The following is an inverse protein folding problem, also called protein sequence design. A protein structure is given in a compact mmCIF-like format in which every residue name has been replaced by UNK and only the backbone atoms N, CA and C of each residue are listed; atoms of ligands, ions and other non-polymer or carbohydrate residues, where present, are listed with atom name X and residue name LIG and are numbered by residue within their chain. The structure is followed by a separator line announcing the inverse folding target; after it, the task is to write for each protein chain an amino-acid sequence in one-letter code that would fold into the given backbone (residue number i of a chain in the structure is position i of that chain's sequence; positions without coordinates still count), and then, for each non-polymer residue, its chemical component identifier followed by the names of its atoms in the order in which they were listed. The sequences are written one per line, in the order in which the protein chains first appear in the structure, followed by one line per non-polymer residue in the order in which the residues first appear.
data_IF_275643365695
#
_entry.id   IF_275643365695
#
_cell.length_a   1.000
_cell.length_b   1.000
_cell.length_c   1.000
_cell.angle_alpha   90.00
_cell.angle_beta   90.00
_cell.angle_gamma   90.00
#
_symmetry.space_group_name_H-M   'P 1'
#
loop_
_entity.id
_entity.type
_entity.pdbx_description
1 polymer ?
#
# COMPACT_ATOMS: atom_id res chain seq x y z
N UNK A 1 -4.68 35.50 7.06
CA UNK A 1 -3.39 35.44 6.49
C UNK A 1 -3.70 35.62 4.76
N UNK A 2 -2.80 36.30 4.40
CA UNK A 2 -3.07 36.92 2.96
C UNK A 2 -3.10 35.69 2.11
N UNK A 3 -3.86 36.24 1.46
CA UNK A 3 -4.30 35.03 -0.32
C UNK A 3 -3.26 35.18 -1.39
N UNK A 4 -2.53 36.21 -1.26
CA UNK A 4 -1.78 35.98 -2.09
C UNK A 4 -0.03 35.33 -1.83
N UNK A 5 -0.22 35.33 -0.17
CA UNK A 5 1.09 34.57 0.73
C UNK A 5 0.51 33.28 0.40
N UNK A 6 -0.37 32.55 0.51
CA UNK A 6 -1.58 31.67 0.28
C UNK A 6 -1.08 30.44 -0.75
N UNK A 7 -1.27 31.56 -1.60
CA UNK A 7 -0.96 30.82 -3.11
C UNK A 7 0.44 30.76 -3.47
N UNK A 8 1.40 31.44 -3.20
CA UNK A 8 2.43 31.01 -3.45
C UNK A 8 3.11 30.56 -3.00
N UNK A 9 2.75 29.99 -1.33
CA UNK A 9 3.43 29.00 -0.37
C UNK A 9 2.64 27.77 -1.34
N UNK A 10 1.60 27.43 -1.67
CA UNK A 10 0.88 26.24 -2.26
C UNK A 10 1.84 25.63 -3.60
N UNK A 11 2.11 26.50 -4.48
CA UNK A 11 3.29 27.07 -5.35
C UNK A 11 4.45 26.44 -5.31
N UNK A 12 4.72 26.96 -4.14
CA UNK A 12 5.94 26.47 -3.69
C UNK A 12 6.16 25.15 -3.58
N UNK A 13 5.02 24.83 -2.81
CA UNK A 13 5.18 23.37 -2.04
C UNK A 13 4.61 22.44 -3.41
N UNK A 14 3.84 22.50 -4.53
CA UNK A 14 3.35 21.63 -5.15
C UNK A 14 4.55 21.60 -6.47
N UNK A 15 5.43 22.82 -6.95
CA UNK A 15 6.98 22.75 -7.42
C UNK A 15 7.77 22.01 -6.57
N UNK A 16 7.52 21.68 -5.28
CA UNK A 16 9.01 20.38 -4.99
C UNK A 16 8.45 19.54 -5.18
N UNK A 17 6.73 18.84 -4.99
CA UNK A 17 6.65 17.47 -5.26
C UNK A 17 6.55 17.23 -6.97
N UNK A 18 6.43 18.61 -7.47
CA UNK A 18 6.22 18.09 -8.98
C UNK A 18 7.86 17.57 -10.76
N UNK A 19 8.22 16.47 -9.48
CA UNK A 19 9.64 16.33 -9.75
C UNK A 19 9.24 15.03 -9.84
N UNK A 20 9.69 13.80 -10.91
CA UNK A 20 9.36 12.00 -10.73
C UNK A 20 10.35 11.23 -9.42
N UNK A 21 11.73 12.14 -9.76
CA UNK A 21 12.38 11.41 -8.73
C UNK A 21 11.76 11.89 -6.98
N UNK A 22 11.48 13.30 -6.82
CA UNK A 22 11.36 13.55 -5.85
C UNK A 22 10.17 13.34 -5.28
N UNK A 23 9.01 12.68 -5.97
CA UNK A 23 7.99 12.35 -6.08
C UNK A 23 8.19 11.00 -5.84
N UNK A 24 8.92 9.98 -6.01
CA UNK A 24 9.30 8.63 -5.78
C UNK A 24 9.61 8.95 -4.15
N UNK A 25 10.76 9.77 -4.37
CA UNK A 25 11.52 9.27 -3.04
C UNK A 25 10.13 9.41 -1.78
N UNK A 26 9.04 10.71 -1.85
CA UNK A 26 8.31 11.19 -0.68
C UNK A 26 7.37 9.88 -0.87
N UNK A 27 6.50 9.30 -2.05
CA UNK A 27 6.01 7.57 -2.06
C UNK A 27 6.70 6.82 -0.96
N UNK A 28 7.87 6.43 -1.37
CA UNK A 28 9.17 5.82 -1.01
C UNK A 28 9.27 5.93 1.17
N UNK A 29 8.61 7.01 1.41
CA UNK A 29 8.65 7.21 3.16
C UNK A 29 7.40 7.42 3.86
N UNK A 30 6.27 7.26 2.87
CA UNK A 30 4.68 6.81 3.32
C UNK A 30 4.93 5.73 4.57
N UNK A 31 5.67 4.80 4.47
CA UNK A 31 6.12 4.20 5.58
C UNK A 31 5.97 4.33 6.66
N UNK A 32 6.75 5.43 6.60
CA UNK A 32 7.25 6.15 8.30
C UNK A 32 8.58 5.96 8.61
N UNK A 33 9.27 5.24 7.74
CA UNK A 33 10.62 5.02 7.65
C UNK A 33 11.79 5.72 7.89
N UNK A 34 12.76 5.67 8.26
CA UNK A 34 13.77 6.98 7.87
C UNK A 34 14.52 6.02 7.15
N UNK A 35 15.38 7.11 5.44
CA UNK A 35 15.82 6.01 4.62
C UNK A 35 17.25 6.75 4.33
N UNK A 36 18.00 6.32 4.08
CA UNK A 36 19.27 7.23 3.55
C UNK A 36 19.29 7.29 2.54
N UNK A 37 20.05 8.66 1.81
CA UNK A 37 20.04 9.14 0.68
C UNK A 37 20.38 8.00 -0.27
N UNK A 38 21.10 7.02 -0.67
CA UNK A 38 21.25 6.08 -1.27
C UNK A 38 20.34 4.95 -1.28
N UNK A 39 19.45 4.70 -0.61
CA UNK A 39 18.32 3.78 -0.61
C UNK A 39 17.41 4.73 -1.67
N UNK A 40 17.03 5.96 -1.39
CA UNK A 40 15.99 6.78 -1.88
C UNK A 40 16.54 7.33 -3.25
N UNK A 41 18.04 7.40 -3.56
CA UNK A 41 18.08 7.67 -4.89
C UNK A 41 17.99 6.49 -5.65
N UNK A 42 18.36 5.04 -4.70
CA UNK A 42 18.46 3.99 -5.64
C UNK A 42 16.55 3.52 -6.37
N UNK A 43 15.63 4.01 -5.34
CA UNK A 43 14.42 3.70 -5.47
C UNK A 43 13.67 4.93 -6.51
N UNK A 44 14.68 6.25 -6.09
CA UNK A 44 14.11 7.35 -7.73
C UNK A 44 14.62 6.82 -8.70
N UNK A 45 15.25 5.51 -8.76
CA UNK A 45 16.50 5.77 -10.48
C UNK A 45 16.93 7.07 -11.13
N UNK A 46 18.06 7.34 -9.84
CA UNK A 46 19.11 8.50 -9.72
C UNK A 46 20.69 8.03 -9.55
N UNK A 47 21.09 8.72 -9.62
CA UNK A 47 22.23 9.06 -9.22
C UNK A 47 22.63 9.63 -7.74
N UNK A 48 23.70 8.77 -6.62
CA UNK A 48 23.93 9.31 -5.52
C UNK A 48 24.33 10.92 -5.69
N UNK A 49 25.10 11.19 -7.01
CA UNK A 49 25.12 12.70 -7.00
C UNK A 49 24.34 13.58 -7.05
N UNK A 50 23.12 13.35 -7.89
CA UNK A 50 22.07 14.15 -7.85
C UNK A 50 21.07 14.51 -6.88
N UNK A 51 20.89 12.86 -6.08
CA UNK A 51 19.90 12.98 -5.14
C UNK A 51 20.06 14.10 -3.24
N UNK A 52 21.14 15.11 -3.59
CA UNK A 52 21.50 16.19 -2.69
C UNK A 52 20.73 17.25 -2.71
N UNK A 53 20.43 17.54 -4.29
CA UNK A 53 19.77 18.90 -4.57
C UNK A 53 18.26 18.53 -4.52
N UNK A 54 17.95 17.21 -5.07
CA UNK A 54 15.89 17.12 -4.62
C UNK A 54 16.04 17.00 -3.41
N UNK A 55 16.85 16.31 -2.13
CA UNK A 55 16.69 16.72 -0.94
C UNK A 55 16.71 17.94 -0.43
N UNK A 56 17.46 18.70 -0.98
CA UNK A 56 17.70 20.08 -0.13
C UNK A 56 16.50 21.14 -0.94
N UNK A 57 15.53 20.62 -2.13
CA UNK A 57 14.35 21.07 -2.62
C UNK A 57 13.28 20.77 -1.26
N UNK A 58 13.31 19.55 -1.31
CA UNK A 58 11.98 18.97 -0.38
C UNK A 58 12.12 19.53 0.97
N UNK A 59 13.46 19.70 1.29
CA UNK A 59 13.18 19.97 3.12
C UNK A 59 13.49 21.52 2.99
N UNK A 60 13.55 22.72 1.92
CA UNK A 60 13.23 23.78 1.88
C UNK A 60 11.79 24.28 2.06
N UNK A 61 11.06 23.11 1.79
CA UNK A 61 9.21 22.99 1.86
C UNK A 61 8.95 22.25 2.78
N UNK A 62 9.67 22.25 4.16
CA UNK A 62 9.59 21.36 4.79
C UNK A 62 9.15 19.86 4.56
N UNK A 63 8.97 19.01 3.52
CA UNK A 63 8.16 17.53 2.89
C UNK A 63 9.18 16.72 3.68
N UNK A 64 10.36 16.88 3.95
CA UNK A 64 11.38 15.76 4.28
C UNK A 64 11.96 16.46 5.33
N UNK A 65 12.59 15.94 6.45
CA UNK A 65 13.29 16.42 7.54
C UNK A 65 14.32 15.65 7.34
N UNK A 66 15.95 15.44 7.75
CA UNK A 66 16.94 14.60 7.85
C UNK A 66 17.85 14.37 9.39
N UNK A 67 17.52 13.34 9.44
CA UNK A 67 18.32 12.86 11.20
C UNK A 67 19.68 12.36 11.02
N UNK A 68 20.48 12.83 11.72
CA UNK A 68 22.04 12.62 11.51
C UNK A 68 22.05 11.47 12.94
N UNK A 69 22.60 10.18 12.07
CA UNK A 69 22.95 8.99 12.97
C UNK A 69 24.38 8.61 12.46
N UNK A 70 25.50 8.63 13.12
CA UNK A 70 26.42 8.32 13.07
C UNK A 70 27.12 8.64 11.73
N UNK A 71 27.82 8.25 10.82
CA UNK A 71 28.07 8.62 9.29
C UNK A 71 27.19 8.87 8.27
N UNK A 72 26.06 8.54 8.98
CA UNK A 72 25.07 7.91 7.75
C UNK A 72 23.51 9.04 8.18
N UNK A 73 23.02 9.72 6.96
CA UNK A 73 22.27 10.66 7.02
C UNK A 73 20.73 9.87 6.49
N UNK A 74 19.86 10.27 7.20
CA UNK A 74 18.55 9.41 7.03
C UNK A 74 17.57 10.64 6.76
N UNK A 75 16.21 9.93 6.14
CA UNK A 75 15.08 11.27 5.35
C UNK A 75 13.79 10.32 5.79
N UNK A 76 13.13 11.39 6.25
CA UNK A 76 11.68 11.24 6.78
C UNK A 76 10.76 12.15 6.20
N UNK A 77 9.48 11.26 6.01
CA UNK A 77 8.85 12.78 6.28
C UNK A 77 9.20 13.66 7.48
N UNK A 78 8.55 15.02 7.54
CA UNK A 78 8.27 15.89 8.41
C UNK A 78 7.57 15.51 9.35
N UNK A 79 6.64 15.15 8.93
CA UNK A 79 4.90 14.89 10.08
C UNK A 79 3.83 14.45 9.51
N UNK A 80 2.89 13.84 9.45
CA UNK A 80 1.70 12.99 9.13
C UNK A 80 0.72 14.05 8.22
N UNK A 81 0.61 15.38 8.53
CA UNK A 81 0.04 16.09 8.03
C UNK A 81 0.65 15.92 6.30
N UNK A 82 1.72 15.81 6.08
CA UNK A 82 2.68 15.82 4.73
C UNK A 82 2.51 14.50 4.45
N UNK A 83 2.43 13.86 4.95
CA UNK A 83 1.73 12.31 4.40
C UNK A 83 0.24 12.35 4.17
N UNK A 84 -0.31 12.68 5.05
CA UNK A 84 -1.88 12.79 4.74
C UNK A 84 -2.43 13.68 3.00
N UNK A 85 -1.42 15.11 3.06
CA UNK A 85 -1.29 15.58 1.95
C UNK A 85 -0.89 14.89 0.68
N UNK A 86 0.25 13.93 0.33
CA UNK A 86 0.50 13.30 -0.86
C UNK A 86 -0.68 11.90 -1.03
N UNK A 87 -0.78 11.53 0.13
CA UNK A 87 -2.14 10.12 -0.32
C UNK A 87 -3.35 11.03 -0.94
N UNK A 88 -3.87 12.39 -0.12
CA UNK A 88 -4.69 13.28 -0.98
C UNK A 88 -4.46 13.39 -2.55
N UNK A 89 -3.16 13.78 -2.80
CA UNK A 89 -3.11 14.05 -4.38
C UNK A 89 -2.85 12.57 -4.95
N UNK A 90 -2.36 11.62 -4.99
CA UNK A 90 -2.31 10.00 -5.26
C UNK A 90 -3.81 9.83 -5.45
N UNK A 91 -4.99 10.18 -4.79
CA UNK A 91 -6.22 9.88 -5.05
C UNK A 91 -6.80 10.47 -6.07
N UNK A 92 -5.79 11.93 -6.44
CA UNK A 92 -6.42 12.61 -7.89
C UNK A 92 -5.61 11.80 -9.06
N UNK A 93 -4.62 11.22 -8.57
CA UNK A 93 -3.95 10.56 -9.92
C UNK A 93 -4.83 9.74 -10.88
N UNK A 94 -5.96 9.28 -10.14
CA UNK A 94 -7.12 8.06 -10.55
C UNK A 94 -7.25 8.64 -11.59
N UNK A 95 -7.51 9.86 -12.32
CA UNK A 95 -8.34 10.29 -13.19
C UNK A 95 -7.79 10.69 -14.56
N UNK A 96 -6.07 10.29 -14.89
CA UNK A 96 -5.68 10.55 -16.00
C UNK A 96 -5.03 8.72 -16.64
N UNK A 97 -5.56 8.57 -17.57
CA UNK A 97 -5.24 7.00 -17.57
C UNK A 97 -3.89 7.13 -18.55
N UNK A 98 -2.88 7.04 -18.30
CA UNK A 98 -1.41 6.38 -19.22
C UNK A 98 -1.95 5.15 -18.58
N UNK A 99 -1.60 3.93 -18.82
CA UNK A 99 -1.46 2.24 -18.84
C UNK A 99 -0.75 2.42 -17.83
N UNK A 100 -0.93 2.54 -16.49
CA UNK A 100 0.54 1.92 -15.53
C UNK A 100 1.07 0.88 -15.70
N UNK A 101 2.61 0.73 -16.03
CA UNK A 101 3.05 -0.08 -16.51
C UNK A 101 3.88 -0.06 -14.97
N UNK A 102 3.50 -1.53 -14.24
CA UNK A 102 4.54 -1.58 -12.92
C UNK A 102 5.83 -1.66 -13.12
N UNK A 103 6.53 -1.12 -12.42
CA UNK A 103 8.45 -1.54 -11.88
C UNK A 103 8.26 -2.40 -11.37
N UNK A 104 7.35 -2.40 -10.31
CA UNK A 104 7.57 -3.86 -9.40
C UNK A 104 7.65 -5.02 -10.04
N UNK A 105 9.16 -6.01 -9.49
CA UNK A 105 9.20 -7.25 -9.85
C UNK A 105 8.27 -8.33 -9.65
N UNK A 106 8.05 -9.04 -10.86
CA UNK A 106 6.72 -9.97 -11.38
C UNK A 106 6.13 -10.64 -9.98
N UNK A 107 7.22 -10.82 -9.36
CA UNK A 107 6.71 -11.55 -8.09
C UNK A 107 6.37 -11.13 -6.92
N UNK A 108 6.47 -9.83 -6.52
CA UNK A 108 6.09 -9.55 -5.54
C UNK A 108 4.83 -8.37 -5.98
N UNK A 109 4.86 -8.08 -7.84
CA UNK A 109 3.53 -7.82 -8.32
C UNK A 109 2.16 -8.93 -7.84
N UNK A 110 2.33 -10.19 -8.10
CA UNK A 110 1.56 -11.20 -8.36
C UNK A 110 1.23 -11.43 -6.60
N UNK A 111 2.03 -12.10 -5.72
CA UNK A 111 1.31 -11.87 -4.56
C UNK A 111 2.48 -11.72 -3.48
N UNK A 112 2.10 -10.92 -2.16
CA UNK A 112 3.00 -10.49 -1.43
C UNK A 112 2.13 -10.38 -0.06
N UNK A 113 3.20 -10.29 1.40
CA UNK A 113 2.42 -9.42 2.38
C UNK A 113 2.27 -8.23 2.37
N UNK A 114 1.68 -7.61 2.53
CA UNK A 114 1.13 -6.08 2.90
C UNK A 114 0.94 -5.91 4.64
N UNK A 115 1.52 -5.85 5.32
CA UNK A 115 1.91 -6.12 6.98
C UNK A 115 1.79 -7.46 7.19
N UNK A 116 0.98 -7.37 7.58
CA UNK A 116 -0.16 -8.95 7.86
C UNK A 116 -0.58 -9.93 7.35
N UNK A 117 -1.62 -9.06 5.92
CA UNK A 117 -2.46 -9.60 5.10
C UNK A 117 -1.69 -9.55 3.91
N UNK A 118 -2.56 -10.53 2.87
CA UNK A 118 -2.28 -10.65 1.53
C UNK A 118 -2.26 -9.46 0.62
N UNK A 119 -1.31 -8.88 -0.51
CA UNK A 119 -1.03 -7.80 -1.15
C UNK A 119 -0.91 -8.54 -2.40
N UNK A 120 -1.03 -7.45 -3.60
CA UNK A 120 -0.82 -7.80 -5.09
C UNK A 120 -1.65 -8.31 -5.86
N UNK A 121 -1.83 -8.68 -7.00
CA UNK A 121 -2.81 -9.05 -8.25
C UNK A 121 -3.62 -9.71 -7.61
N UNK A 122 -3.24 -10.88 -6.67
CA UNK A 122 -4.02 -11.80 -6.09
C UNK A 122 -5.13 -11.32 -5.06
N UNK A 123 -4.13 -10.39 -4.31
CA UNK A 123 -5.01 -9.89 -3.30
C UNK A 123 -6.92 -8.73 -4.00
N UNK A 124 -6.21 -8.25 -5.09
CA UNK A 124 -6.66 -7.69 -5.29
C UNK A 124 -8.27 -7.92 -6.12
N UNK A 125 -8.08 -9.25 -6.83
CA UNK A 125 -8.97 -9.87 -7.46
C UNK A 125 -10.08 -10.51 -6.67
N UNK A 126 -9.11 -11.14 -5.10
CA UNK A 126 -9.91 -11.53 -4.17
C UNK A 126 -10.69 -10.59 -4.04
N UNK A 127 -10.08 -9.24 -3.18
CA UNK A 127 -11.25 -8.10 -2.71
C UNK A 127 -12.07 -7.81 -3.57
N UNK A 128 -12.04 -7.73 -5.06
CA UNK A 128 -13.31 -7.41 -5.93
C UNK A 128 -14.11 -8.90 -6.11
N UNK A 129 -14.35 -10.29 -6.13
CA UNK A 129 -14.71 -11.01 -6.00
C UNK A 129 -15.48 -11.06 -4.69
N UNK A 130 -15.00 -10.82 -3.72
CA UNK A 130 -15.69 -10.93 -2.78
C UNK A 130 -17.06 -9.76 -2.84
N UNK A 131 -16.43 -8.58 -2.92
CA UNK A 131 -17.73 -7.55 -2.72
C UNK A 131 -18.93 -7.92 -3.96
N UNK A 132 -18.12 -8.49 -5.12
CA UNK A 132 -19.03 -9.58 -6.30
C UNK A 132 -20.04 -9.95 -6.00
N UNK A 133 -19.76 -11.13 -4.95
CA UNK A 133 -20.42 -12.18 -4.33
C UNK A 133 -21.25 -11.77 -3.17
N UNK A 134 -21.03 -10.32 -3.16
CA UNK A 134 -21.83 -9.45 -1.22
C UNK A 134 -21.23 -10.17 -0.51
N UNK A 135 -20.64 -10.94 0.03
CA UNK A 135 -19.43 -11.34 1.01
C UNK A 135 -18.99 -9.91 2.16
N UNK A 136 -18.86 -9.07 1.30
CA UNK A 136 -18.61 -7.81 1.89
C UNK A 136 -19.60 -6.74 1.45
N UNK A 137 -19.67 -5.49 1.98
CA UNK A 137 -20.32 -4.63 1.71
C UNK A 137 -19.41 -3.15 2.38
N UNK A 138 -19.66 -2.04 1.42
CA UNK A 138 -19.08 -1.38 1.83
C UNK A 138 -19.38 -0.24 3.09
N UNK A 139 -19.22 0.58 3.44
CA UNK A 139 -19.48 1.32 4.67
C UNK A 139 -18.70 2.38 5.14
N UNK A 140 -18.62 3.55 3.79
CA UNK A 140 -17.66 4.30 3.87
C UNK A 140 -16.24 3.74 3.31
N UNK A 141 -14.94 4.38 4.33
CA UNK A 141 -13.51 3.42 4.05
C UNK A 141 -13.58 2.18 5.11
N UNK A 142 -14.26 1.71 5.55
CA UNK A 142 -14.49 0.18 6.06
C UNK A 142 -15.10 -0.43 5.30
N UNK A 143 -15.11 -2.12 5.35
CA UNK A 143 -16.01 -3.11 5.20
C UNK A 143 -16.60 -3.79 5.94
N UNK A 144 -17.68 -3.99 5.88
CA UNK A 144 -18.75 -4.79 6.66
C UNK A 144 -19.34 -6.27 6.22
N UNK A 145 -19.18 -7.41 6.88
CA UNK A 145 -19.40 -8.90 6.01
C UNK A 145 -20.62 -8.94 6.36
N UNK A 146 -21.39 -9.40 5.10
CA UNK A 146 -22.75 -9.85 5.11
C UNK A 146 -23.63 -10.58 5.71
N UNK A 147 -24.12 -10.78 5.93
CA UNK A 147 -25.18 -12.60 6.45
C UNK A 147 -24.48 -13.80 5.68
N UNK A 148 -24.37 -13.11 4.56
CA UNK A 148 -24.15 -14.28 3.31
C UNK A 148 -22.50 -14.29 3.55
N UNK A 149 -21.74 -13.92 3.78
CA UNK A 149 -20.41 -13.43 4.04
C UNK A 149 -20.05 -14.63 4.88
N UNK A 150 -20.45 -14.17 6.58
CA UNK A 150 -20.44 -14.84 7.36
C UNK A 150 -20.06 -16.52 7.28
N UNK A 151 -21.78 -17.01 6.93
CA UNK A 151 -22.06 -18.06 6.02
C UNK A 151 -20.76 -19.06 5.21
N UNK A 152 -20.18 -18.03 4.24
CA UNK A 152 -19.62 -18.74 3.52
C UNK A 152 -17.67 -18.61 3.86
N UNK A 153 -17.77 -17.79 4.98
CA UNK A 153 -16.40 -17.43 5.42
C UNK A 153 -16.38 -18.37 6.53
N UNK A 154 -17.12 -18.67 7.04
CA UNK A 154 -17.06 -20.12 8.08
C UNK A 154 -17.08 -21.04 7.77
N UNK A 155 -17.26 -21.45 6.34
CA UNK A 155 -17.53 -23.01 5.92
C UNK A 155 -16.20 -22.84 4.89
N UNK A 156 -15.37 -21.78 4.70
CA UNK A 156 -14.07 -21.87 4.54
C UNK A 156 -13.08 -22.02 5.23
N UNK A 157 -13.57 -21.82 7.09
CA UNK A 157 -12.67 -22.05 7.84
C UNK A 157 -12.38 -21.11 8.57
N UNK A 158 -12.60 -19.68 8.21
CA UNK A 158 -12.42 -18.69 9.14
C UNK A 158 -13.92 -18.46 9.84
N UNK A 159 -13.29 -18.38 11.73
CA UNK A 159 -14.11 -17.47 12.50
C UNK A 159 -14.21 -16.53 12.60
N UNK A 160 -15.63 -16.19 11.94
CA UNK A 160 -16.17 -14.52 11.96
C UNK A 160 -16.03 -14.43 13.01
N UNK A 161 -16.78 -14.80 14.01
CA UNK A 161 -16.79 -13.99 15.63
C UNK A 161 -15.49 -13.86 16.28
N UNK A 162 -14.64 -14.87 15.96
CA UNK A 162 -13.46 -14.42 16.85
C UNK A 162 -12.73 -13.18 15.62
N UNK A 163 -12.93 -13.39 14.34
CA UNK A 163 -12.01 -12.24 14.21
C UNK A 163 -12.78 -10.77 14.13
N UNK A 164 -14.30 -10.73 14.73
CA UNK A 164 -15.06 -9.54 14.87
C UNK A 164 -14.79 -9.16 16.41
N UNK A 165 -14.03 -10.13 17.15
CA UNK A 165 -14.00 -9.66 18.52
C UNK A 165 -12.40 -9.04 18.90
N UNK A 166 -11.37 -9.25 17.46
CA UNK A 166 -10.17 -8.72 17.60
C UNK A 166 -10.22 -7.59 17.96
N UNK A 167 -9.42 -6.78 18.80
CA UNK A 167 -9.18 -4.73 19.14
C UNK A 167 -8.31 -4.63 18.17
N UNK A 168 -8.95 -4.27 16.75
CA UNK A 168 -8.59 -3.81 15.89
C UNK A 168 -9.64 -3.56 14.70
N UNK A 169 -9.68 -2.71 13.20
CA UNK A 169 -10.31 -2.78 12.24
C UNK A 169 -10.69 -4.43 11.57
N UNK A 170 -11.77 -4.24 11.69
CA UNK A 170 -12.44 -5.71 10.95
C UNK A 170 -11.80 -6.05 9.12
N UNK A 171 -12.21 -5.08 8.79
CA UNK A 171 -11.92 -4.71 7.16
C UNK A 171 -11.81 -3.43 6.64
N UNK A 172 -10.69 -2.96 5.90
CA UNK A 172 -10.53 -2.08 4.80
C UNK A 172 -10.04 -1.86 3.55
N UNK A 173 -10.81 -0.65 2.98
CA UNK A 173 -9.62 -0.87 1.67
C UNK A 173 -8.52 -0.24 2.16
N UNK A 174 -7.61 -1.03 1.80
CA UNK A 174 -6.19 -1.02 2.20
C UNK A 174 -5.22 -0.64 0.27
N UNK A 175 -4.69 0.39 -0.03
CA UNK A 175 -4.23 0.91 -1.18
C UNK A 175 -2.75 -0.25 -1.59
N UNK A 176 -3.05 -1.31 -2.76
CA UNK A 176 -1.82 -1.84 -3.59
C UNK A 176 -1.07 -0.63 -3.99
N UNK A 177 -0.09 -0.39 -3.44
CA UNK A 177 0.84 0.49 -4.24
C UNK A 177 1.05 0.01 -5.62
N UNK A 178 1.35 -1.07 -6.01
CA UNK A 178 1.45 -2.20 -7.12
C UNK A 178 0.27 -2.42 -8.15
N UNK A 179 -0.78 -2.52 -7.55
CA UNK A 179 -1.69 -2.70 -8.63
C UNK A 179 -2.97 -1.15 -8.66
N UNK A 180 -2.32 -0.23 -7.86
CA UNK A 180 -3.47 1.19 -7.73
C UNK A 180 -4.78 1.13 -7.08
N UNK A 181 -4.93 -0.68 -6.80
CA UNK A 181 -6.55 -0.58 -6.46
C UNK A 181 -6.25 -1.12 -4.89
N UNK A 182 -7.99 -1.31 -4.47
CA UNK A 182 -7.83 -1.49 -3.26
C UNK A 182 -7.94 -3.32 -3.14
N UNK A 183 -7.45 -3.89 -1.47
CA UNK A 183 -7.06 -5.13 -1.50
C UNK A 183 -7.53 -4.79 0.32
N UNK A 184 -7.76 -6.27 0.90
CA UNK A 184 -8.70 -6.27 2.19
C UNK A 184 -7.43 -6.12 3.47
N UNK A 185 -7.25 -4.76 4.13
CA UNK A 185 -6.81 -5.02 5.19
C UNK A 185 -7.57 -5.38 6.59
N UNK A 186 -6.66 -5.25 7.80
CA UNK A 186 -7.89 -5.68 9.18
C UNK A 186 -7.74 -6.87 9.14
N UNK A 187 -8.32 -7.02 10.30
CA UNK A 187 -8.14 -8.95 10.98
C UNK A 187 -8.82 -9.83 10.06
N UNK A 188 -9.78 -9.52 9.11
CA UNK A 188 -10.39 -10.17 7.98
C UNK A 188 -8.89 -10.33 6.82
N UNK A 189 -8.66 -9.29 6.63
CA UNK A 189 -7.31 -9.40 5.67
C UNK A 189 -6.57 -10.29 6.11
N UNK A 190 -6.12 -10.38 7.15
CA UNK A 190 -5.18 -11.31 8.12
C UNK A 190 -5.73 -12.93 8.79
N UNK A 191 -6.67 -12.54 8.60
CA UNK A 191 -7.22 -14.22 8.61
C UNK A 191 -7.62 -14.69 7.18
N UNK A 192 -7.69 -13.79 6.26
CA UNK A 192 -7.68 -14.59 4.91
C UNK A 192 -5.92 -15.09 4.47
N UNK A 193 -5.13 -14.27 4.52
CA UNK A 193 -4.20 -14.86 4.30
C UNK A 193 -3.26 -16.05 5.17
N UNK A 194 -3.83 -16.26 6.46
CA UNK A 194 -3.28 -16.96 7.26
C UNK A 194 -4.23 -18.48 6.60
N UNK A 195 -5.45 -18.29 6.47
CA UNK A 195 -6.29 -19.24 5.54
C UNK A 195 -5.62 -20.03 4.29
N UNK A 196 -5.17 -18.44 3.39
CA UNK A 196 -4.00 -18.95 2.37
C UNK A 196 -2.95 -19.98 2.34
N UNK A 197 -2.42 -19.37 3.45
CA UNK A 197 -1.21 -20.21 4.49
C UNK A 197 -1.39 -21.84 4.58
N UNK A 198 -2.38 -21.99 5.30
CA UNK A 198 -2.56 -23.10 5.66
C UNK A 198 -3.32 -24.03 4.88
N UNK A 199 -3.84 -23.64 3.44
CA UNK A 199 -4.12 -24.44 2.61
C UNK A 199 -3.37 -24.81 1.86
N UNK A 200 -2.29 -24.16 1.51
CA UNK A 200 -0.59 -24.00 1.13
C UNK A 200 -0.89 -23.68 -0.56
N UNK A 201 -2.37 -22.86 -0.45
CA UNK A 201 -2.57 -21.45 -2.09
C UNK A 201 -1.39 -20.80 -2.23
N UNK A 202 -0.89 -20.21 -1.07
CA UNK A 202 0.43 -19.31 -1.05
C UNK A 202 1.39 -19.77 0.24
N UNK A 203 2.74 -19.79 -0.26
CA UNK A 203 3.74 -19.98 0.22
C UNK A 203 4.45 -18.65 0.75
N UNK A 204 4.98 -18.69 1.85
CA UNK A 204 6.36 -17.41 2.15
C UNK A 204 7.33 -17.67 1.39
N UNK A 205 7.94 -16.41 1.18
CA UNK A 205 9.35 -16.29 0.63
C UNK A 205 10.16 -16.54 2.00
N UNK A 206 11.11 -16.89 2.49
CA UNK A 206 12.19 -16.89 3.85
C UNK A 206 12.74 -15.50 4.25
N UNK A 207 13.26 -14.90 3.21
CA UNK A 207 14.12 -13.80 2.67
C UNK A 207 13.18 -12.21 2.51
N UNK A 208 11.60 -13.18 2.27
CA UNK A 208 11.29 -11.54 1.41
C UNK A 208 9.52 -11.41 1.96
N UNK A 209 9.07 -10.04 1.62
CA UNK A 209 7.38 -10.00 1.72
C UNK A 209 6.79 -10.81 0.62
N UNK A 210 7.76 -11.67 -0.32
CA UNK A 210 7.01 -12.05 -1.77
C UNK A 210 6.21 -13.35 -1.15
N UNK A 211 5.37 -13.38 -1.61
CA UNK A 211 4.55 -14.62 -1.47
C UNK A 211 4.55 -15.63 -2.94
N UNK A 212 4.51 -16.95 -3.51
CA UNK A 212 4.34 -17.43 -4.07
C UNK A 212 2.91 -18.27 -4.17
N UNK A 213 2.27 -18.20 -5.63
CA UNK A 213 1.09 -18.56 -5.95
C UNK A 213 1.37 -19.85 -5.86
N UNK A 214 0.59 -20.97 -5.20
CA UNK A 214 1.27 -22.29 -5.97
C UNK A 214 -0.06 -22.68 -6.59
N UNK A 215 0.31 -23.98 -7.51
CA UNK A 215 -0.64 -24.49 -8.25
C UNK A 215 -2.08 -25.04 -8.01
N UNK A 216 -1.88 -25.38 -6.90
CA UNK A 216 -3.06 -25.73 -5.70
C UNK A 216 -3.93 -23.81 -4.97
N UNK A 217 -3.13 -23.41 -5.39
CA UNK A 217 -3.48 -21.82 -5.09
C UNK A 217 -4.63 -21.46 -6.08
N UNK A 218 -4.21 -21.55 -7.50
CA UNK A 218 -4.54 -20.99 -8.37
C UNK A 218 -6.65 -22.31 -8.93
N UNK A 219 -5.77 -23.34 -8.51
CA UNK A 219 -7.63 -23.95 -8.42
C UNK A 219 -8.21 -23.62 -7.89
N UNK A 220 -7.72 -23.77 -6.20
CA UNK A 220 -8.54 -23.31 -5.01
C UNK A 220 -9.05 -22.15 -5.17
N UNK A 221 -8.14 -21.38 -5.44
CA UNK A 221 -9.14 -19.72 -5.83
C UNK A 221 -10.02 -19.43 -6.89
N UNK A 222 -9.96 -20.07 -7.99
CA UNK A 222 -10.69 -20.22 -9.04
C UNK A 222 -12.05 -20.97 -8.86
N UNK A 223 -12.15 -21.94 -7.83
CA UNK A 223 -12.89 -22.88 -7.40
C UNK A 223 -14.07 -22.25 -6.20
N UNK A 224 -13.25 -21.32 -5.26
CA UNK A 224 -13.78 -20.59 -4.25
C UNK A 224 -14.41 -19.06 -4.45
N UNK A 225 -13.42 -18.53 -5.19
CA UNK A 225 -13.57 -16.79 -5.02
C UNK A 225 -14.02 -16.65 -6.77
N UNK A 226 -13.68 -17.78 -7.64
CA UNK A 226 -13.59 -17.24 -9.25
C UNK A 226 -12.53 -16.64 -9.33
N UNK A 227 -11.32 -16.46 -9.17
CA UNK A 227 -10.05 -16.13 -9.21
C UNK A 227 -9.17 -16.60 -9.87
#
# INVERSE_FOLDING_TARGET
MDVEAADLSLAAVAGAIADPARSRMLCALLDGRARTATELAALADIGASSASGHFARLREQGLVEMLVQGRHRYYRLTNAQVAQALEALLLLTQHSAVPFKPNTPSALRQARTCYDHCAGEVAVKLHDALLKAGWLNEQGKDYVISERGVESLNALGIDVDAVCQQRRRLAYACLDWSERAPHIGGALGAALLELMLKRGWVSRHLDSRALKLTAKGVGGMAKVFGV
#
